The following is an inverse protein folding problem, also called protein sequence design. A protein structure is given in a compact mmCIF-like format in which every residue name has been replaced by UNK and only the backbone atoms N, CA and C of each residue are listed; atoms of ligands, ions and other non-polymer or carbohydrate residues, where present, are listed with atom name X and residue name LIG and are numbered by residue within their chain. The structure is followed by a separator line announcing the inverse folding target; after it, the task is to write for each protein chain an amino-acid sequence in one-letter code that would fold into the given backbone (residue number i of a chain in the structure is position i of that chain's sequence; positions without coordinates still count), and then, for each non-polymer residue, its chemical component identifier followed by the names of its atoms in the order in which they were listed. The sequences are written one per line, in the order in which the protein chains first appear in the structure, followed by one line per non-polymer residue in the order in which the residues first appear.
data_IF_085758456921
#
_entry.id   IF_085758456921
#
_cell.length_a   1.000
_cell.length_b   1.000
_cell.length_c   1.000
_cell.angle_alpha   90.00
_cell.angle_beta   90.00
_cell.angle_gamma   90.00
#
_symmetry.space_group_name_H-M   'P 1'
#
loop_
_entity.id
_entity.type
_entity.pdbx_description
1 polymer ?
#
# COMPACT_ATOMS: atom_id res chain seq x y z
N UNK A 1 -18.39 2.29 -14.80
CA UNK A 1 -17.26 2.08 -14.21
C UNK A 1 -16.51 2.61 -12.48
N UNK A 2 -16.74 1.38 -11.82
CA UNK A 2 -15.65 1.74 -10.31
C UNK A 2 -14.79 1.98 -10.35
N UNK A 3 -14.14 3.47 -10.11
CA UNK A 3 -13.21 4.18 -10.63
C UNK A 3 -12.17 3.20 -8.83
N UNK A 4 -11.60 1.81 -9.09
CA UNK A 4 -10.82 1.31 -7.91
C UNK A 4 -10.18 1.89 -7.42
N UNK A 5 -9.39 3.14 -8.14
CA UNK A 5 -8.23 3.83 -7.13
C UNK A 5 -8.89 5.14 -6.64
N UNK A 6 -10.24 5.39 -6.29
CA UNK A 6 -10.91 6.56 -5.61
C UNK A 6 -10.98 6.09 -4.64
N UNK A 7 -12.18 4.61 -4.92
CA UNK A 7 -12.44 4.30 -3.84
C UNK A 7 -11.36 3.71 -2.50
N UNK A 8 -10.12 3.13 -3.27
CA UNK A 8 -9.00 3.06 -2.72
C UNK A 8 -8.62 3.91 -1.42
N UNK A 9 -8.84 5.51 -2.36
CA UNK A 9 -7.89 6.63 -1.43
C UNK A 9 -8.89 6.82 -0.44
N UNK A 10 -10.71 7.15 -0.45
CA UNK A 10 -11.36 7.24 -0.16
C UNK A 10 -11.61 6.10 1.58
N UNK A 11 -11.41 4.48 0.82
CA UNK A 11 -11.05 4.27 2.53
C UNK A 11 -9.96 4.24 3.19
N UNK A 12 -8.67 4.41 2.69
CA UNK A 12 -7.58 4.73 3.51
C UNK A 12 -7.60 5.46 4.59
N UNK A 13 -8.21 7.10 3.58
CA UNK A 13 -8.33 8.14 4.36
C UNK A 13 -9.46 7.97 5.92
N UNK A 14 -10.46 7.35 5.41
CA UNK A 14 -10.91 7.10 6.64
C UNK A 14 -10.69 6.55 7.46
N UNK A 15 -10.03 5.30 7.13
CA UNK A 15 -9.13 4.86 8.21
C UNK A 15 -8.07 5.63 9.21
N UNK A 16 -7.22 6.14 8.57
CA UNK A 16 -6.17 7.41 8.43
C UNK A 16 -6.85 8.53 9.55
N UNK A 17 -8.15 8.88 9.84
CA UNK A 17 -9.22 10.06 10.31
C UNK A 17 -9.99 9.74 11.39
N UNK A 18 -9.60 7.54 11.40
CA UNK A 18 -10.30 7.62 12.40
C UNK A 18 -8.94 6.87 13.13
N UNK A 19 -7.86 7.48 13.37
CA UNK A 19 -6.15 6.93 13.95
C UNK A 19 -5.81 5.69 13.84
N UNK A 20 -6.30 4.91 12.72
CA UNK A 20 -5.70 3.76 12.27
C UNK A 20 -4.76 4.20 10.89
N UNK A 21 -3.52 4.40 11.67
CA UNK A 21 -2.36 4.79 10.63
C UNK A 21 -1.20 3.56 10.22
N UNK A 22 -0.94 2.50 10.82
CA UNK A 22 -0.63 1.77 10.81
C UNK A 22 -1.20 0.57 9.74
N UNK A 23 -0.95 0.48 8.41
CA UNK A 23 -1.78 -0.44 7.28
C UNK A 23 -0.85 -1.65 6.75
N UNK A 24 -1.49 -2.50 6.45
CA UNK A 24 -1.13 -3.71 5.56
C UNK A 24 -2.05 -3.46 4.74
N UNK A 25 -1.57 -3.76 3.65
CA UNK A 25 -2.42 -3.92 1.94
C UNK A 25 -2.29 -5.27 1.73
N UNK A 26 -3.21 -6.02 1.75
CA UNK A 26 -3.14 -7.30 1.34
C UNK A 26 -2.84 -7.68 -0.65
N UNK A 27 -1.87 -7.56 -1.11
CA UNK A 27 -1.73 -7.40 -2.62
C UNK A 27 -2.39 -9.28 -3.32
N UNK A 28 -2.63 -10.33 -2.69
CA UNK A 28 -2.64 -11.63 -3.43
C UNK A 28 -3.33 -11.52 -3.96
N UNK A 29 -4.73 -11.13 -4.43
CA UNK A 29 -5.50 -11.36 -4.99
C UNK A 29 -5.26 -10.27 -6.72
N UNK A 30 -4.62 -9.02 -6.23
CA UNK A 30 -4.23 -7.97 -7.25
C UNK A 30 -3.68 -8.47 -8.63
N UNK A 31 -3.90 -8.49 -9.76
CA UNK A 31 -4.00 -9.57 -10.98
C UNK A 31 -2.73 -8.21 -11.83
N UNK A 32 -3.23 -6.94 -11.52
CA UNK A 32 -2.50 -5.66 -12.22
C UNK A 32 -2.60 -4.52 -11.85
N UNK A 33 -1.91 -3.34 -12.45
CA UNK A 33 -1.67 -2.38 -11.50
C UNK A 33 -1.17 -1.14 -12.46
N UNK A 34 -1.53 -0.11 -12.59
CA UNK A 34 -1.22 1.06 -13.79
C UNK A 34 -0.75 2.60 -13.01
N UNK A 35 -0.53 3.07 -13.63
CA UNK A 35 -0.21 4.49 -12.88
C UNK A 35 -0.92 5.18 -12.24
N UNK A 36 -2.28 4.69 -12.06
CA UNK A 36 -3.85 5.21 -11.32
C UNK A 36 -3.43 4.44 -10.37
N UNK A 37 -3.10 3.44 -10.01
CA UNK A 37 -3.19 2.67 -8.86
C UNK A 37 -1.43 3.17 -8.10
N UNK A 38 -0.71 3.24 -8.63
CA UNK A 38 0.65 3.12 -8.65
C UNK A 38 0.43 4.75 -7.11
N UNK A 39 0.03 5.84 -8.36
CA UNK A 39 -0.55 7.12 -7.54
C UNK A 39 -1.35 7.32 -6.70
N UNK A 40 -2.28 6.18 -6.80
CA UNK A 40 -3.09 6.21 -5.15
C UNK A 40 -2.47 5.31 -4.25
N UNK A 41 -1.42 4.55 -4.40
CA UNK A 41 -0.30 3.79 -3.33
C UNK A 41 0.74 4.62 -3.09
N UNK A 42 1.16 5.56 -3.80
CA UNK A 42 2.11 6.81 -3.36
C UNK A 42 1.32 8.17 -2.35
N UNK A 43 0.41 8.32 -3.14
CA UNK A 43 -0.22 9.39 -2.57
C UNK A 43 -0.79 8.82 -0.86
N UNK A 44 -1.27 7.61 -0.53
CA UNK A 44 -1.86 6.93 0.43
C UNK A 44 -0.83 6.96 1.36
N UNK A 45 0.36 6.33 1.04
CA UNK A 45 1.46 6.02 1.85
C UNK A 45 2.05 7.76 2.55
N UNK A 46 1.85 8.45 1.72
CA UNK A 46 2.13 10.00 1.93
C UNK A 46 1.24 10.43 3.01
N UNK A 47 0.28 10.24 2.81
CA UNK A 47 -1.19 10.89 4.09
C UNK A 47 -0.57 9.76 5.15
N UNK A 48 -0.40 8.86 4.80
CA UNK A 48 -0.35 7.86 6.62
C UNK A 48 1.01 8.54 7.13
N UNK A 49 2.26 8.56 6.49
CA UNK A 49 3.66 8.85 7.71
C UNK A 49 3.05 10.14 7.95
N UNK A 50 2.33 11.55 6.92
CA UNK A 50 1.97 12.62 7.53
C UNK A 50 1.08 12.55 8.85
N UNK A 51 0.56 11.81 9.40
CA UNK A 51 -0.38 11.33 10.32
C UNK A 51 0.72 10.37 11.05
N UNK A 52 2.26 10.53 11.49
CA UNK A 52 2.70 9.50 12.01
C UNK A 52 2.50 7.76 11.79
N UNK A 53 2.14 6.96 10.89
CA UNK A 53 1.87 6.40 10.37
C UNK A 53 2.39 5.64 9.36
N UNK A 54 2.62 4.28 8.61
CA UNK A 54 3.11 3.94 7.94
C UNK A 54 2.32 2.87 7.07
N UNK A 55 2.64 2.69 5.67
CA UNK A 55 1.85 1.78 5.17
C UNK A 55 2.96 0.41 4.22
N UNK A 56 2.39 -1.19 4.66
CA UNK A 56 3.07 -1.84 4.24
C UNK A 56 2.43 -2.83 3.06
N UNK A 57 2.90 -3.27 2.19
CA UNK A 57 2.48 -4.47 0.67
C UNK A 57 2.94 -5.89 1.23
N UNK A 58 1.97 -6.79 0.97
CA UNK A 58 1.76 -8.05 1.50
C UNK A 58 1.41 -8.37 0.68
N UNK A 59 2.39 -9.51 0.32
CA UNK A 59 2.32 -10.59 -1.32
C UNK A 59 1.92 -10.36 -2.66
N UNK A 60 2.65 -9.22 -2.89
CA UNK A 60 3.04 -8.43 -3.93
C UNK A 60 3.43 -9.67 -5.04
N UNK A 61 2.18 -9.46 -6.70
CA UNK A 61 3.05 -10.61 -7.71
C UNK A 61 4.40 -9.82 -8.16
N UNK A 62 5.08 -11.04 -8.87
CA UNK A 62 6.47 -10.55 -9.20
C UNK A 62 6.67 -9.38 -9.72
N UNK A 63 5.09 -9.50 -11.01
CA UNK A 63 5.03 -8.03 -11.78
C UNK A 63 4.86 -7.02 -11.19
N UNK A 64 4.40 -6.76 -9.92
CA UNK A 64 4.04 -6.10 -9.06
C UNK A 64 5.07 -5.17 -8.61
N UNK A 65 6.23 -6.20 -8.06
CA UNK A 65 7.43 -6.12 -7.48
C UNK A 65 8.10 -5.64 -8.72
N UNK A 66 8.32 -5.67 -9.75
CA UNK A 66 9.21 -5.24 -10.72
C UNK A 66 8.57 -3.96 -10.99
N UNK A 67 7.55 -3.68 -11.01
CA UNK A 67 6.80 -2.57 -11.44
C UNK A 67 7.28 -1.47 -10.40
N UNK A 68 7.11 -1.59 -9.13
CA UNK A 68 7.90 -1.17 -7.63
C UNK A 68 9.49 -0.62 -7.79
N UNK A 69 10.18 -2.00 -8.77
CA UNK A 69 12.26 -1.73 -9.05
C UNK A 69 11.74 -0.75 -9.68
N UNK A 70 11.41 -0.49 -10.89
CA UNK A 70 11.36 0.30 -11.96
C UNK A 70 11.33 1.45 -11.91
N UNK A 71 9.85 1.69 -11.10
CA UNK A 71 9.57 3.45 -10.42
C UNK A 71 10.28 3.49 -9.47
N UNK A 72 11.15 2.88 -8.38
CA UNK A 72 11.89 3.38 -7.39
C UNK A 72 11.62 3.37 -6.26
N UNK A 73 9.89 2.67 -6.02
CA UNK A 73 9.21 3.02 -5.08
C UNK A 73 9.30 1.45 -4.31
N UNK A 74 9.95 0.51 -4.56
CA UNK A 74 10.31 -0.81 -3.73
C UNK A 74 11.45 -0.08 -2.75
N UNK A 75 12.21 1.26 -2.50
CA UNK A 75 12.83 2.13 -1.18
C UNK A 75 11.61 2.72 -0.27
N UNK A 76 10.54 2.95 -0.83
CA UNK A 76 9.61 3.28 -0.50
C UNK A 76 8.53 2.75 0.56
N UNK A 77 8.28 1.51 0.04
CA UNK A 77 7.04 0.94 0.33
C UNK A 77 8.03 -0.89 1.30
N UNK A 78 7.68 -0.70 1.92
CA UNK A 78 7.60 -2.29 2.80
C UNK A 78 7.01 -3.36 2.61
N UNK A 79 7.89 -4.26 1.54
CA UNK A 79 6.82 -5.40 0.75
C UNK A 79 7.50 -6.84 2.13
N UNK A 80 6.74 -7.32 1.67
CA UNK A 80 6.53 -8.68 2.28
C UNK A 80 5.18 -10.12 1.76
N UNK A 81 6.23 -10.83 1.78
CA UNK A 81 5.80 -12.31 1.10
C UNK A 81 4.10 -12.76 1.70
N UNK A 82 4.19 -12.31 2.76
CA UNK A 82 2.74 -12.70 3.92
C UNK A 82 2.03 -11.77 4.48
N UNK A 83 1.20 -11.54 4.77
CA UNK A 83 0.28 -10.55 5.61
C UNK A 83 1.05 -10.65 7.11
N UNK A 84 1.09 -11.98 7.81
CA UNK A 84 1.65 -11.75 8.79
C UNK A 84 3.17 -11.39 8.77
N UNK A 85 3.85 -11.05 8.01
CA UNK A 85 5.14 -10.66 8.68
C UNK A 85 4.75 -8.73 7.79
N UNK A 86 4.10 -8.73 7.06
CA UNK A 86 3.77 -7.51 7.43
C UNK A 86 3.31 -6.74 8.30
N UNK A 87 2.57 -7.59 9.60
CA UNK A 87 1.59 -6.80 10.57
C UNK A 87 3.05 -6.90 11.62
N UNK A 88 3.52 -8.02 11.83
CA UNK A 88 4.65 -7.91 12.97
C UNK A 88 5.72 -7.49 12.81
N UNK A 89 6.29 -6.76 11.52
CA UNK A 89 7.52 -5.72 10.98
C UNK A 89 6.37 -4.25 12.04
N UNK A 90 5.06 -4.32 12.48
CA UNK A 90 4.75 -3.27 12.92
C UNK A 90 4.74 -3.26 14.84
N UNK A 91 5.39 -4.20 15.25
CA UNK A 91 5.70 -4.42 16.50
C UNK A 91 7.06 -4.73 17.05
N UNK A 92 8.21 -4.33 15.97
CA UNK A 92 9.34 -3.77 16.33
C UNK A 92 9.83 -2.56 16.58
#
# INVERSE_FOLDING_TARGET
MANISEDFRKLINGLVDQGRTRLVIDMGKTEFMDSSGLGALVSRIAATRANHGDVRLAAPSPQILNLLQITHLDKVFKCFDHVDSAVKSFES
#
